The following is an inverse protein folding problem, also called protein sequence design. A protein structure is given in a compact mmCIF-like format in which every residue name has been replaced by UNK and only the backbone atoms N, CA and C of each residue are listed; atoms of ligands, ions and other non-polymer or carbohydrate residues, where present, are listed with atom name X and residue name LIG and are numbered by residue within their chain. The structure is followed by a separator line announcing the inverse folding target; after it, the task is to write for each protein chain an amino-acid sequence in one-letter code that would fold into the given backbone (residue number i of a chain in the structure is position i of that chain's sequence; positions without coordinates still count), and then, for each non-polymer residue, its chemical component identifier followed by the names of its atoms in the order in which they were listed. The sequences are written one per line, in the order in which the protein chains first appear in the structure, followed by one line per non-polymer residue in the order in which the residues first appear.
data_IF_063992306212
#
_entry.id   IF_063992306212
#
_cell.length_a   1.000
_cell.length_b   1.000
_cell.length_c   1.000
_cell.angle_alpha   90.00
_cell.angle_beta   90.00
_cell.angle_gamma   90.00
#
_symmetry.space_group_name_H-M   'P 1'
#
loop_
_entity.id
_entity.type
_entity.pdbx_description
1 polymer ?
#
# COMPACT_ATOMS: atom_id res chain seq x y z
N UNK A 1 17.94 4.29 -1.53
CA UNK A 1 17.02 3.81 -2.80
C UNK A 1 17.84 2.70 -4.11
N UNK A 2 17.07 2.09 -4.08
CA UNK A 2 17.91 1.18 -5.08
C UNK A 2 17.00 1.07 -6.26
N UNK A 3 17.37 1.36 -7.59
CA UNK A 3 16.58 2.01 -8.48
C UNK A 3 16.08 0.65 -9.43
N UNK A 4 15.26 0.14 -9.98
CA UNK A 4 14.48 -1.49 -10.62
C UNK A 4 15.21 -1.05 -12.53
N UNK A 5 14.84 -2.29 -12.48
CA UNK A 5 15.22 -2.15 -14.45
C UNK A 5 14.01 -3.21 -14.93
N UNK A 6 13.55 -3.00 -15.84
CA UNK A 6 13.00 -3.73 -17.19
C UNK A 6 13.85 -3.85 -18.56
N UNK A 7 13.73 -4.58 -19.99
CA UNK A 7 14.28 -4.46 -20.62
C UNK A 7 14.32 -3.41 -21.08
N UNK A 8 13.76 -2.45 -20.72
CA UNK A 8 13.48 -1.50 -21.84
C UNK A 8 13.95 -0.33 -20.58
N UNK A 9 13.56 -0.38 -19.68
CA UNK A 9 13.73 0.99 -18.50
C UNK A 9 14.45 0.93 -17.59
N UNK A 10 14.52 2.22 -16.47
CA UNK A 10 15.24 2.23 -15.55
C UNK A 10 14.46 3.03 -14.59
N UNK A 11 14.34 3.17 -13.66
CA UNK A 11 13.35 3.64 -12.62
C UNK A 11 13.23 3.45 -11.23
N UNK A 12 12.87 4.84 -10.88
CA UNK A 12 12.71 4.49 -9.49
C UNK A 12 11.43 5.45 -8.45
N UNK A 13 10.49 4.45 -8.59
CA UNK A 13 8.94 5.43 -8.65
C UNK A 13 8.24 5.13 -7.35
N UNK A 14 8.05 6.22 -6.69
CA UNK A 14 7.44 5.98 -5.07
C UNK A 14 6.48 6.49 -4.82
N UNK A 15 5.70 6.40 -3.91
CA UNK A 15 4.01 7.18 -3.91
C UNK A 15 4.02 7.26 -2.23
N UNK A 16 3.42 8.32 -2.03
CA UNK A 16 2.65 8.46 -0.86
C UNK A 16 1.27 8.27 -1.38
N UNK A 17 0.66 7.39 -0.69
CA UNK A 17 -0.83 7.04 -0.79
C UNK A 17 -1.32 7.07 0.79
N UNK A 18 -2.42 7.90 0.93
CA UNK A 18 -3.51 7.93 2.00
C UNK A 18 -4.59 7.92 1.55
N UNK A 19 -5.21 7.30 2.50
CA UNK A 19 -7.39 7.53 2.11
C UNK A 19 -7.91 7.90 3.87
N UNK A 20 -9.09 7.61 3.73
CA UNK A 20 -9.67 7.61 4.91
C UNK A 20 -11.17 6.80 4.85
N UNK A 21 -11.55 6.55 6.18
CA UNK A 21 -12.47 5.51 6.31
C UNK A 21 -14.10 5.90 5.37
N UNK A 22 -15.07 5.46 4.82
CA UNK A 22 -16.03 6.17 4.03
C UNK A 22 -16.94 6.80 5.33
N UNK A 23 -17.20 8.22 5.09
CA UNK A 23 -17.35 9.46 5.58
C UNK A 23 -16.50 10.18 6.89
N UNK A 24 -15.53 9.13 7.08
CA UNK A 24 -14.55 10.01 7.90
C UNK A 24 -15.14 9.65 9.15
N UNK A 25 -15.76 8.70 9.31
CA UNK A 25 -16.26 8.30 10.81
C UNK A 25 -14.95 7.70 11.66
N UNK A 26 -15.22 7.98 12.92
CA UNK A 26 -14.32 7.38 14.11
C UNK A 26 -14.59 6.31 14.10
N UNK A 27 -13.51 5.38 13.65
CA UNK A 27 -13.78 3.96 13.25
C UNK A 27 -12.23 3.61 14.87
N UNK A 28 -12.81 2.23 15.57
CA UNK A 28 -11.78 2.00 16.40
C UNK A 28 -11.08 0.99 15.60
N UNK A 29 -10.02 1.48 15.70
CA UNK A 29 -8.55 1.37 15.07
C UNK A 29 -7.96 -0.41 15.47
N UNK A 30 -8.22 -0.80 17.10
CA UNK A 30 -7.46 -1.72 17.28
C UNK A 30 -7.08 -3.23 16.35
N UNK A 31 -8.01 -4.18 16.20
CA UNK A 31 -8.37 -5.03 15.00
C UNK A 31 -8.24 -4.89 13.68
N UNK A 32 -8.67 -3.71 13.26
CA UNK A 32 -9.03 -3.24 12.07
C UNK A 32 -8.08 -2.96 11.31
N UNK A 33 -6.90 -2.42 11.99
CA UNK A 33 -5.60 -1.84 11.51
C UNK A 33 -4.68 -2.98 11.39
N UNK A 34 -4.97 -4.30 11.99
CA UNK A 34 -3.74 -5.31 11.06
C UNK A 34 -4.48 -5.62 10.13
N UNK A 35 -5.80 -5.84 10.54
CA UNK A 35 -6.69 -6.80 9.06
C UNK A 35 -5.71 -5.87 7.67
N UNK A 36 -6.41 -4.50 7.52
CA UNK A 36 -5.41 -3.80 6.65
C UNK A 36 -4.30 -3.33 6.25
N UNK A 37 -3.57 -3.54 6.98
CA UNK A 37 -2.69 -3.89 6.88
C UNK A 37 -1.88 -4.92 6.25
N UNK A 38 -2.37 -6.26 6.91
CA UNK A 38 -2.18 -7.64 6.07
C UNK A 38 -3.00 -7.43 4.82
N UNK A 39 -4.11 -6.90 4.47
CA UNK A 39 -5.43 -7.15 3.33
C UNK A 39 -4.07 -6.27 2.37
N UNK A 40 -3.49 -5.05 2.54
CA UNK A 40 -2.93 -4.58 1.56
C UNK A 40 -1.03 -5.10 1.40
N UNK A 41 -0.77 -5.84 2.13
CA UNK A 41 0.47 -6.75 2.03
C UNK A 41 0.38 -7.69 0.89
N UNK A 42 -0.90 -8.29 1.10
CA UNK A 42 -1.11 -9.39 0.52
C UNK A 42 -1.48 -8.89 -1.05
N UNK A 43 -2.45 -7.81 -1.54
CA UNK A 43 -2.71 -7.73 -2.56
C UNK A 43 -1.37 -6.87 -3.14
N UNK A 44 -0.51 -6.43 -2.42
CA UNK A 44 0.68 -5.99 -3.32
C UNK A 44 1.93 -7.01 -3.40
N UNK A 45 1.87 -8.17 -2.71
CA UNK A 45 2.46 -9.44 -3.00
C UNK A 45 2.02 -9.99 -4.55
N UNK A 46 0.67 -10.22 -4.45
CA UNK A 46 -0.26 -11.30 -5.50
C UNK A 46 -0.15 -9.91 -6.82
N UNK A 47 -0.07 -8.70 -6.64
CA UNK A 47 0.09 -7.40 -8.27
C UNK A 47 1.57 -7.33 -8.40
N UNK A 48 2.92 -7.35 -7.34
CA UNK A 48 4.00 -7.14 -7.72
C UNK A 48 4.89 -7.96 -8.19
#
# INVERSE_FOLDING_TARGET
MRTKKTRHAVYNINYHLVWCPKYRKPVSFGELKTLVENTIKEVCTQRG
#
